data_IF_131626091015
#
_entry.id   IF_131626091015
#
_cell.length_a   1.000
_cell.length_b   1.000
_cell.length_c   1.000
_cell.angle_alpha   90.00
_cell.angle_beta   90.00
_cell.angle_gamma   90.00
#
_symmetry.space_group_name_H-M   'P 1'
#
loop_
_entity.id
_entity.type
_entity.pdbx_description
1 polymer ?
#
# COMPACT_ATOMS: atom_id res chain seq x y z
N UNK A 1 -28.73 -15.94 51.62
CA UNK A 1 -27.03 -16.84 51.16
C UNK A 1 -26.54 -15.41 49.88
N UNK A 2 -25.23 -16.09 49.74
CA UNK A 2 -24.54 -14.87 48.66
C UNK A 2 -24.88 -15.32 46.63
N UNK A 3 -25.50 -14.35 46.35
CA UNK A 3 -25.25 -13.67 44.81
C UNK A 3 -24.74 -14.78 44.13
N UNK A 4 -25.66 -14.25 42.95
CA UNK A 4 -25.73 -14.87 41.48
C UNK A 4 -24.65 -15.73 41.01
N UNK A 5 -24.56 -16.80 40.21
CA UNK A 5 -24.18 -17.62 39.34
C UNK A 5 -23.80 -16.82 37.87
N UNK A 6 -22.26 -16.61 37.46
CA UNK A 6 -22.31 -15.77 36.51
C UNK A 6 -21.89 -16.68 35.41
N UNK A 7 -22.44 -16.28 34.04
CA UNK A 7 -22.76 -17.18 32.89
C UNK A 7 -21.14 -17.30 32.36
N UNK A 8 -20.57 -18.31 32.45
CA UNK A 8 -19.23 -18.55 31.88
C UNK A 8 -19.40 -18.71 29.89
N UNK A 9 -19.06 -17.92 29.70
CA UNK A 9 -19.03 -17.69 28.18
C UNK A 9 -17.91 -17.15 27.97
N UNK A 10 -16.71 -18.11 27.79
CA UNK A 10 -15.24 -18.00 27.21
C UNK A 10 -15.14 -18.52 25.90
N UNK A 11 -15.92 -18.02 24.77
CA UNK A 11 -15.53 -18.06 23.88
C UNK A 11 -14.43 -17.01 22.73
N UNK A 12 -13.20 -17.21 23.77
CA UNK A 12 -12.41 -16.48 22.73
C UNK A 12 -11.19 -17.12 21.77
N UNK A 13 -12.32 -17.11 20.35
CA UNK A 13 -11.27 -17.78 19.69
C UNK A 13 -10.73 -16.48 18.78
N UNK A 14 -9.80 -16.70 18.15
CA UNK A 14 -8.98 -15.79 17.05
C UNK A 14 -7.56 -14.43 17.67
N UNK A 15 -7.20 -14.25 16.98
CA UNK A 15 -6.48 -14.62 15.93
C UNK A 15 -5.19 -14.90 15.84
N UNK A 16 -4.48 -16.06 14.97
CA UNK A 16 -3.09 -15.97 14.92
C UNK A 16 -2.53 -14.70 13.98
N UNK A 17 -1.85 -13.43 14.44
CA UNK A 17 -1.24 -12.96 14.52
C UNK A 17 0.38 -13.23 14.16
N UNK A 18 0.98 -13.21 13.41
CA UNK A 18 2.22 -13.55 13.32
C UNK A 18 2.29 -13.99 11.81
N UNK A 19 2.18 -12.80 10.77
CA UNK A 19 2.30 -12.96 9.05
C UNK A 19 3.17 -11.51 9.31
N UNK A 20 4.41 -11.76 9.42
CA UNK A 20 5.57 -10.62 9.10
C UNK A 20 5.87 -10.83 7.60
N UNK A 21 4.24 -10.33 6.55
CA UNK A 21 5.05 -10.42 5.17
C UNK A 21 4.84 -8.89 4.97
N UNK A 22 5.47 -8.48 4.19
CA UNK A 22 5.86 -6.89 3.67
C UNK A 22 4.49 -6.25 3.76
N UNK A 23 3.82 -5.70 4.80
CA UNK A 23 2.61 -5.54 4.87
C UNK A 23 2.43 -3.99 4.43
N UNK A 24 2.43 -3.80 2.60
CA UNK A 24 2.00 -2.29 2.71
C UNK A 24 0.14 -2.97 3.14
N UNK A 25 -0.20 -1.54 3.12
CA UNK A 25 -2.04 -1.30 3.43
C UNK A 25 -2.32 -1.72 2.55
N UNK A 26 -3.63 -2.39 2.47
CA UNK A 26 -4.59 -2.62 1.33
C UNK A 26 -5.02 -1.30 0.62
N UNK A 27 -5.46 -0.80 -0.34
CA UNK A 27 -5.74 0.73 -1.20
C UNK A 27 -6.61 1.29 -0.36
N UNK A 28 -7.58 0.11 0.53
CA UNK A 28 -9.04 1.31 0.86
C UNK A 28 -8.22 1.57 2.50
N UNK A 29 -7.54 1.23 2.80
CA UNK A 29 -6.37 1.82 3.79
C UNK A 29 -5.21 2.95 3.65
N UNK A 30 -5.31 3.27 2.65
CA UNK A 30 -4.23 3.81 2.35
C UNK A 30 -4.92 5.22 1.73
N UNK A 31 -6.15 4.72 1.00
CA UNK A 31 -7.12 6.06 0.27
C UNK A 31 -7.86 6.37 2.07
N UNK A 32 -7.52 7.41 2.58
CA UNK A 32 -7.98 7.84 4.19
C UNK A 32 -8.77 9.07 3.94
N UNK A 33 -9.00 9.73 2.82
CA UNK A 33 -10.47 10.38 2.31
C UNK A 33 -11.43 9.63 2.10
N UNK A 34 -11.18 8.58 1.40
CA UNK A 34 -12.08 7.94 0.78
C UNK A 34 -12.78 8.19 -0.85
N UNK A 35 -11.42 8.87 -1.36
CA UNK A 35 -12.34 9.50 -2.24
C UNK A 35 -11.91 8.99 -3.93
N UNK A 36 -11.27 7.38 -3.78
CA UNK A 36 -11.30 6.54 -4.72
C UNK A 36 -9.69 6.82 -5.56
N UNK A 37 -8.73 7.78 -5.36
CA UNK A 37 -7.52 8.06 -5.21
C UNK A 37 -6.39 8.40 -4.53
N UNK A 38 -5.41 7.85 -4.82
CA UNK A 38 -4.42 8.39 -3.50
C UNK A 38 -3.57 9.69 -3.91
N UNK A 39 -3.64 10.57 -3.23
CA UNK A 39 -2.84 11.81 -2.84
C UNK A 39 -1.38 11.16 -2.79
N UNK A 40 -0.06 12.65 -2.58
CA UNK A 40 0.97 11.95 -2.65
C UNK A 40 1.37 11.67 -1.25
N UNK A 41 0.12 12.33 -0.13
CA UNK A 41 0.64 12.14 1.21
C UNK A 41 0.09 10.18 1.93
N UNK A 42 -0.88 10.43 1.34
CA UNK A 42 -1.80 8.58 1.31
C UNK A 42 -0.77 7.74 0.98
N UNK A 43 -0.20 7.39 -0.52
CA UNK A 43 0.80 7.36 -0.86
C UNK A 43 2.12 6.51 -0.63
N UNK A 44 2.29 8.02 -0.06
CA UNK A 44 3.88 8.06 1.02
C UNK A 44 3.24 7.35 2.25
N UNK A 45 2.40 7.27 2.78
CA UNK A 45 1.96 6.84 4.17
C UNK A 45 2.15 5.22 4.01
N UNK A 46 1.43 4.82 2.37
CA UNK A 46 0.96 3.29 2.33
C UNK A 46 2.84 2.81 1.56
N UNK A 47 3.45 3.21 0.77
CA UNK A 47 4.96 2.96 0.58
C UNK A 47 5.74 3.92 0.67
N UNK A 48 6.08 4.03 1.58
CA UNK A 48 7.32 4.96 2.27
C UNK A 48 8.79 4.46 1.14
N UNK A 49 8.40 3.66 0.63
CA UNK A 49 10.03 3.09 0.00
C UNK A 49 9.87 3.66 -1.20
N UNK A 50 8.69 4.65 -1.55
CA UNK A 50 8.58 5.32 -2.75
C UNK A 50 9.21 6.79 -2.15
N UNK A 51 10.59 6.91 -2.84
CA UNK A 51 10.98 8.42 -2.50
C UNK A 51 10.57 9.58 -3.36
N UNK A 52 8.97 9.61 -3.14
CA UNK A 52 8.76 10.48 -3.70
C UNK A 52 8.70 11.98 -3.46
N UNK A 53 9.22 12.78 -4.41
CA UNK A 53 9.21 14.25 -3.89
C UNK A 53 8.10 14.92 -3.57
N UNK A 54 8.11 15.89 -2.91
CA UNK A 54 6.88 16.94 -2.19
C UNK A 54 6.22 17.43 -3.48
N UNK A 55 5.44 17.11 -4.00
CA UNK A 55 4.94 17.71 -5.23
C UNK A 55 3.74 18.74 -4.62
N UNK A 56 3.62 19.76 -4.67
CA UNK A 56 2.55 20.98 -4.73
C UNK A 56 0.75 20.04 -5.23
N UNK A 57 0.96 19.29 -5.73
CA UNK A 57 -0.27 18.39 -6.36
C UNK A 57 -1.44 17.93 -5.53
N UNK A 58 -2.33 18.05 -5.55
CA UNK A 58 -3.49 17.60 -5.01
C UNK A 58 -3.81 15.72 -5.26
N UNK A 59 -2.98 15.43 -5.95
CA UNK A 59 -3.41 13.68 -6.75
C UNK A 59 -2.22 13.57 -7.66
N UNK A 60 -2.08 12.24 -6.72
CA UNK A 60 -0.20 11.45 -7.65
C UNK A 60 -1.07 10.95 -9.07
N UNK A 61 -0.40 10.44 -9.72
CA UNK A 61 -0.54 10.65 -11.32
C UNK A 61 0.39 8.81 -11.47
N UNK A 62 0.21 7.90 -12.11
CA UNK A 62 0.98 7.43 -13.09
C UNK A 62 2.26 7.68 -13.51
N UNK A 63 2.39 8.99 -13.96
CA UNK A 63 3.30 9.50 -14.35
C UNK A 63 4.72 10.34 -13.18
N UNK A 64 3.81 10.34 -12.23
CA UNK A 64 4.51 10.62 -11.31
C UNK A 64 5.68 9.16 -10.59
N UNK A 65 4.44 8.39 -10.11
CA UNK A 65 5.27 7.12 -9.68
C UNK A 65 6.17 6.92 -10.62
N UNK A 66 5.69 6.39 -12.02
CA UNK A 66 7.02 5.90 -12.75
C UNK A 66 8.86 6.70 -12.89
N UNK A 67 8.60 7.85 -12.17
CA UNK A 67 9.69 8.73 -12.26
C UNK A 67 10.31 8.10 -11.31
N UNK A 68 9.72 7.66 -10.30
CA UNK A 68 10.53 7.31 -9.01
C UNK A 68 10.44 5.40 -9.38
N UNK A 69 9.78 4.82 -9.66
CA UNK A 69 9.19 3.65 -10.02
C UNK A 69 9.32 2.91 -11.52
N UNK A 70 10.07 3.52 -12.22
CA UNK A 70 10.05 3.18 -13.87
C UNK A 70 9.52 1.48 -13.75
N UNK A 71 9.58 0.31 -13.23
CA UNK A 71 9.55 -0.58 -13.31
C UNK A 71 8.03 -0.87 -13.35
N UNK A 72 7.21 -0.07 -12.40
CA UNK A 72 5.99 0.12 -12.20
C UNK A 72 4.88 -0.81 -13.83
N UNK A 73 4.12 -1.19 -13.78
CA UNK A 73 3.42 -1.86 -15.14
C UNK A 73 2.46 -0.85 -15.67
N UNK A 74 2.25 0.29 -15.53
CA UNK A 74 1.20 1.27 -16.02
C UNK A 74 1.13 1.17 -17.90
N UNK A 75 -0.05 1.31 -18.35
CA UNK A 75 0.28 1.28 -19.59
C UNK A 75 0.27 2.44 -20.29
N UNK A 76 1.10 2.55 -21.26
CA UNK A 76 1.39 4.10 -21.76
C UNK A 76 0.49 4.69 -22.16
N UNK A 77 -0.87 4.59 -22.31
CA UNK A 77 -2.08 5.63 -22.11
C UNK A 77 -2.03 6.22 -20.57
N UNK A 78 -2.14 5.43 -19.73
CA UNK A 78 -2.75 6.10 -18.60
C UNK A 78 -1.59 6.65 -17.97
N UNK A 79 0.03 6.35 -18.68
CA UNK A 79 0.76 7.53 -18.50
C UNK A 79 1.15 8.77 -18.84
N UNK A 80 1.11 8.61 -20.33
CA UNK A 80 0.45 9.88 -20.76
C UNK A 80 -0.71 10.85 -20.53
N UNK A 81 -1.99 10.42 -20.52
CA UNK A 81 -3.05 11.02 -19.74
C UNK A 81 -2.90 11.37 -18.26
N UNK A 82 -1.73 11.36 -17.58
CA UNK A 82 -1.80 11.31 -16.44
C UNK A 82 -2.74 10.85 -15.47
N UNK A 83 -3.03 9.94 -15.17
CA UNK A 83 -3.95 8.87 -14.58
C UNK A 83 -3.96 8.94 -13.66
N UNK A 84 -5.04 8.92 -12.29
CA UNK A 84 -4.87 9.48 -10.83
C UNK A 84 -4.22 7.57 -10.42
N UNK A 85 -3.71 7.56 -9.32
CA UNK A 85 -3.31 6.28 -8.29
C UNK A 85 -4.96 5.85 -7.97
N UNK A 86 -5.77 5.18 -8.76
CA UNK A 86 -6.94 4.29 -8.19
C UNK A 86 -6.31 2.79 -7.18
N UNK A 87 -7.09 1.97 -7.21
CA UNK A 87 -7.03 0.62 -6.97
C UNK A 87 -5.85 -0.38 -7.67
N UNK A 88 -6.63 -0.24 -8.60
CA UNK A 88 -5.81 -1.07 -9.71
C UNK A 88 -4.09 -0.84 -10.09
N UNK A 89 -4.46 1.09 -9.98
CA UNK A 89 -2.56 1.37 -10.42
C UNK A 89 -1.72 0.95 -9.07
N UNK A 90 -2.88 1.14 -7.18
CA UNK A 90 -1.91 1.02 -6.39
C UNK A 90 -1.10 -0.39 -6.75
N UNK A 91 -2.55 -1.22 -7.11
CA UNK A 91 -1.59 -2.69 -6.62
C UNK A 91 -0.30 -2.93 -7.66
N UNK A 92 -0.38 -2.47 -8.67
CA UNK A 92 1.29 -2.58 -9.63
C UNK A 92 1.85 -1.64 -9.41
N UNK A 93 1.88 -0.93 -8.31
CA UNK A 93 2.98 0.11 -7.89
C UNK A 93 3.44 -0.79 -6.77
N UNK A 94 2.42 -1.23 -6.01
CA UNK A 94 2.97 -2.47 -4.81
C UNK A 94 3.56 -3.98 -5.08
N UNK A 95 3.44 -4.49 -6.35
CA UNK A 95 3.78 -5.60 -6.87
C UNK A 95 5.44 -5.24 -7.55
N UNK A 96 5.59 -4.10 -8.06
CA UNK A 96 6.61 -3.37 -8.49
C UNK A 96 7.47 -3.54 -7.63
N UNK A 97 7.09 -2.25 -6.16
CA UNK A 97 7.95 -2.18 -5.10
C UNK A 97 8.60 -3.81 -4.46
N UNK A 98 7.62 -4.43 -4.39
CA UNK A 98 7.48 -5.69 -3.83
C UNK A 98 8.97 -6.51 -4.74
N UNK A 99 8.78 -6.57 -6.22
CA UNK A 99 9.79 -6.98 -7.07
C UNK A 99 11.11 -6.08 -7.45
N UNK A 100 11.16 -4.95 -7.01
CA UNK A 100 12.45 -4.19 -6.65
C UNK A 100 13.08 -4.23 -5.85
N UNK A 101 12.66 -4.71 -4.39
CA UNK A 101 13.17 -4.78 -3.19
C UNK A 101 13.56 -6.93 -2.87
N UNK A 102 13.04 -7.76 -3.58
CA UNK A 102 13.57 -8.83 -3.90
C UNK A 102 14.78 -8.70 -4.77
N UNK A 103 14.58 -8.06 -6.07
CA UNK A 103 15.83 -7.93 -6.74
C UNK A 103 17.44 -7.20 -6.09
N UNK A 104 16.66 -6.30 -5.33
CA UNK A 104 17.76 -5.64 -4.37
C UNK A 104 18.50 -6.45 -3.07
N UNK A 105 17.78 -7.40 -2.96
CA UNK A 105 18.04 -8.65 -1.87
C UNK A 105 19.11 -9.25 -2.66
N UNK A 106 19.33 -9.62 -4.16
CA UNK A 106 20.19 -10.73 -4.65
C UNK A 106 20.94 -10.61 -4.82
N UNK A 107 21.18 -9.12 -4.96
CA UNK A 107 23.06 -8.33 -5.28
C UNK A 107 23.53 -8.32 -4.11
N UNK A 108 23.61 -8.75 -3.09
CA UNK A 108 24.01 -8.48 -1.95
C UNK A 108 24.43 -10.06 -1.58
N UNK A 109 24.73 -10.58 -2.34
CA UNK A 109 25.48 -12.27 -1.86
C UNK A 109 26.37 -12.61 -2.91
N UNK A 110 27.27 -11.38 -3.06
CA UNK A 110 28.06 -12.15 -4.41
C UNK A 110 29.49 -11.64 -3.34
#
# INVERSE_FOLDING_TARGET
MKKSLMIASTFLFSLSAFAVADDHPSFSEADMDSNGTLDMRELKAALPALELQETATETVTTADVKQVLPEADFSDEDVVNAEPIGEEQYQQIVDAVDEKMSNNAITSIE
#
